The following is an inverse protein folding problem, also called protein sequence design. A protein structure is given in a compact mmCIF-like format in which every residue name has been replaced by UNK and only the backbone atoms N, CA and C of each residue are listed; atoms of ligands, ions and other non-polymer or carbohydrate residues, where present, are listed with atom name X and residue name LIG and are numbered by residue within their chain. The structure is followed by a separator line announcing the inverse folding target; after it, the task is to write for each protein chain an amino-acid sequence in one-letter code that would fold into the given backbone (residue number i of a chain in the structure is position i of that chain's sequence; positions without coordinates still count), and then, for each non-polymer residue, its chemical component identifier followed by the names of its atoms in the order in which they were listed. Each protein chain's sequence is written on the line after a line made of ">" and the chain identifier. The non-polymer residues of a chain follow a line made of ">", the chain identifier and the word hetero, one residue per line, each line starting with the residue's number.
data_IF_263710767486
#
_entry.id   IF_263710767486
#
_cell.length_a   1.000
_cell.length_b   1.000
_cell.length_c   1.000
_cell.angle_alpha   90.00
_cell.angle_beta   90.00
_cell.angle_gamma   90.00
#
_symmetry.space_group_name_H-M   'P 1'
#
loop_
_entity.id
_entity.type
_entity.pdbx_description
1 polymer ?
#
# COMPACT_ATOMS: atom_id res chain seq x y z
N UNK A 1 -11.24 4.23 -14.19
CA UNK A 1 -11.05 3.38 -12.92
C UNK A 1 -9.84 4.08 -11.91
N UNK A 2 -9.54 4.80 -10.61
CA UNK A 2 -8.85 4.91 -10.22
C UNK A 2 -7.72 4.30 -9.92
N UNK A 3 -6.61 4.85 -9.10
CA UNK A 3 -5.31 4.04 -8.91
C UNK A 3 -6.29 2.85 -7.72
N UNK A 4 -6.54 3.51 -6.60
CA UNK A 4 -7.25 3.09 -5.60
C UNK A 4 -8.23 1.85 -5.93
N UNK A 5 -9.17 2.00 -6.86
CA UNK A 5 -10.29 1.13 -7.42
C UNK A 5 -9.66 -0.21 -7.57
N UNK A 6 -8.78 -0.08 -8.96
CA UNK A 6 -7.90 -1.05 -9.36
C UNK A 6 -6.77 -1.50 -8.23
N UNK A 7 -6.31 -1.46 -7.63
CA UNK A 7 -5.93 -2.38 -6.21
C UNK A 7 -6.82 -2.77 -5.14
N UNK A 8 -7.78 -2.46 -4.80
CA UNK A 8 -8.89 -2.91 -4.09
C UNK A 8 -9.29 -4.47 -5.10
N UNK A 9 -9.37 -3.91 -6.18
CA UNK A 9 -9.93 -5.46 -6.89
C UNK A 9 -8.81 -6.19 -7.01
N UNK A 10 -7.80 -6.01 -7.28
CA UNK A 10 -6.29 -7.04 -7.37
C UNK A 10 -6.45 -7.56 -6.32
N UNK A 11 -6.50 -6.80 -4.66
CA UNK A 11 -6.06 -7.48 -3.80
C UNK A 11 -7.30 -8.95 -3.83
N UNK A 12 -8.59 -8.40 -3.98
CA UNK A 12 -9.59 -9.73 -4.31
C UNK A 12 -9.73 -10.57 -4.49
N UNK A 13 -9.23 -10.10 -6.14
CA UNK A 13 -8.66 -11.32 -7.31
C UNK A 13 -7.59 -12.26 -7.22
N UNK A 14 -6.45 -11.78 -6.28
CA UNK A 14 -4.79 -12.38 -5.81
C UNK A 14 -5.34 -13.41 -4.25
N UNK A 15 -6.70 -12.74 -3.96
CA UNK A 15 -7.00 -14.15 -3.14
C UNK A 15 -8.18 -15.55 -3.56
N UNK A 16 -8.14 -14.55 -4.82
CA UNK A 16 -9.50 -15.30 -5.27
C UNK A 16 -11.09 -15.67 -4.23
N UNK A 17 -11.20 -14.13 -4.15
CA UNK A 17 -12.59 -14.06 -3.39
C UNK A 17 -13.91 -13.33 -4.56
N UNK A 18 -14.89 -13.85 -3.84
CA UNK A 18 -16.23 -13.31 -4.36
C UNK A 18 -16.25 -11.83 -3.59
N UNK A 19 -16.89 -11.01 -4.44
CA UNK A 19 -17.28 -9.60 -4.21
C UNK A 19 -18.08 -10.13 -2.61
N UNK A 20 -18.57 -11.07 -2.23
CA UNK A 20 -19.62 -10.89 -1.07
C UNK A 20 -18.34 -11.15 0.11
N UNK A 21 -17.50 -12.13 -0.25
CA UNK A 21 -16.21 -12.78 0.36
C UNK A 21 -15.62 -12.09 1.37
N UNK A 22 -15.11 -11.49 0.11
CA UNK A 22 -14.12 -10.18 0.33
C UNK A 22 -14.82 -8.85 1.01
N UNK A 23 -16.23 -8.39 0.83
CA UNK A 23 -16.84 -7.56 2.21
C UNK A 23 -17.23 -8.14 2.96
N UNK A 24 -17.29 -9.75 3.50
CA UNK A 24 -17.47 -9.96 4.65
C UNK A 24 -16.14 -10.17 5.59
N UNK A 25 -15.11 -10.75 4.41
CA UNK A 25 -13.37 -10.66 4.85
C UNK A 25 -12.84 -8.78 5.89
N UNK A 26 -13.24 -7.74 5.18
CA UNK A 26 -13.19 -6.45 4.97
C UNK A 26 -14.13 -6.15 6.58
N UNK A 27 -15.44 -6.44 6.49
CA UNK A 27 -16.35 -5.81 7.23
C UNK A 27 -17.44 -4.62 6.91
N UNK A 28 -17.45 -4.89 5.54
CA UNK A 28 -18.00 -3.90 5.17
C UNK A 28 -19.22 -4.25 4.34
N UNK A 29 -20.30 -3.46 3.43
CA UNK A 29 -21.31 -3.78 2.85
C UNK A 29 -20.76 -4.23 1.18
N UNK A 30 -21.48 -5.24 0.77
CA UNK A 30 -21.07 -5.63 -0.27
C UNK A 30 -21.27 -5.00 -1.78
N UNK A 31 -22.47 -3.89 -1.68
CA UNK A 31 -22.60 -2.70 -2.35
C UNK A 31 -21.58 -1.95 -2.34
N UNK A 32 -21.00 -1.58 -1.13
CA UNK A 32 -20.13 -0.36 -1.01
C UNK A 32 -18.90 -1.19 -1.48
N UNK A 33 -18.25 -2.27 -1.41
CA UNK A 33 -17.06 -2.75 -1.86
C UNK A 33 -17.35 -2.69 -3.40
N UNK A 34 -18.56 -3.24 -4.04
CA UNK A 34 -18.59 -3.10 -5.42
C UNK A 34 -18.80 -1.87 -6.05
N UNK A 35 -18.60 -0.56 -5.00
CA UNK A 35 -19.17 1.09 -5.92
C UNK A 35 -17.46 1.28 -5.60
N UNK A 36 -16.69 1.14 -4.60
CA UNK A 36 -14.80 0.70 -4.04
C UNK A 36 -14.24 0.67 -5.80
N UNK A 37 -14.31 -0.99 -5.83
CA UNK A 37 -13.63 -1.48 -7.01
C UNK A 37 -14.48 -0.77 -8.64
N UNK A 38 -15.63 0.03 -8.59
CA UNK A 38 -16.01 0.75 -9.66
C UNK A 38 -15.22 1.32 -9.99
N UNK A 39 -15.02 2.63 -8.92
CA UNK A 39 -14.41 3.88 -8.52
C UNK A 39 -15.64 5.16 -8.86
N UNK A 40 -16.71 4.84 -8.58
CA UNK A 40 -18.35 5.37 -8.53
C UNK A 40 -19.29 4.90 -7.74
N UNK A 41 -19.81 5.74 -7.54
CA UNK A 41 -21.46 5.48 -7.00
C UNK A 41 -22.25 6.10 -8.19
N UNK A 42 -22.97 4.66 -8.51
CA UNK A 42 -23.80 5.16 -9.70
C UNK A 42 -25.57 5.85 -8.98
N UNK A 43 -25.41 5.84 -8.07
CA UNK A 43 -26.57 6.60 -7.91
C UNK A 43 -26.62 8.06 -7.95
N UNK A 44 -25.41 8.32 -7.48
CA UNK A 44 -25.06 10.21 -7.46
C UNK A 44 -23.84 10.71 -8.17
N UNK A 45 -23.43 9.69 -8.72
CA UNK A 45 -22.50 10.04 -10.08
C UNK A 45 -21.07 10.64 -9.17
N UNK A 46 -20.93 10.73 -7.67
CA UNK A 46 -19.97 10.83 -6.92
C UNK A 46 -19.00 9.54 -6.43
N UNK A 47 -17.51 9.93 -6.36
CA UNK A 47 -16.76 9.26 -5.74
C UNK A 47 -16.88 9.22 -3.95
N UNK A 48 -17.83 8.08 -3.60
CA UNK A 48 -17.57 7.83 -2.10
C UNK A 48 -16.40 8.15 -1.95
N UNK A 49 -15.75 9.12 -1.32
CA UNK A 49 -14.47 9.42 -0.21
C UNK A 49 -14.46 8.15 0.56
N UNK A 50 -13.75 6.81 0.87
CA UNK A 50 -13.63 5.98 2.18
C UNK A 50 -13.48 6.75 3.60
N UNK A 51 -13.78 6.89 4.61
CA UNK A 51 -13.97 6.77 5.42
C UNK A 51 -12.01 6.39 6.64
N UNK A 52 -11.29 7.13 6.95
CA UNK A 52 -10.07 6.77 7.64
C UNK A 52 -10.24 5.14 8.40
N UNK A 53 -11.36 5.29 9.11
CA UNK A 53 -12.03 4.00 9.65
C UNK A 53 -12.13 2.72 8.76
N UNK A 54 -12.46 3.00 7.35
CA UNK A 54 -13.09 2.07 6.03
C UNK A 54 -10.98 1.79 5.44
N UNK A 55 -10.85 2.90 5.63
CA UNK A 55 -8.99 2.32 5.19
C UNK A 55 -8.62 1.38 5.90
N UNK A 56 -8.53 1.64 7.07
CA UNK A 56 -8.35 0.66 8.28
C UNK A 56 -8.86 -0.38 7.94
N UNK A 57 -10.25 -0.61 8.19
CA UNK A 57 -10.84 -2.36 7.73
C UNK A 57 -10.49 -3.07 6.56
N UNK A 58 -10.23 -2.12 5.03
CA UNK A 58 -9.55 -2.83 4.09
C UNK A 58 -7.75 -2.62 4.37
N UNK A 59 -6.86 -2.04 5.42
CA UNK A 59 -5.97 -2.18 5.38
C UNK A 59 -5.43 -3.55 5.93
N UNK A 60 -6.42 -3.80 6.93
CA UNK A 60 -6.47 -5.45 8.07
C UNK A 60 -6.41 -7.01 7.07
N UNK A 61 -7.67 -5.79 6.24
CA UNK A 61 -8.02 -6.98 5.74
C UNK A 61 -7.33 -8.01 4.26
N UNK A 62 -6.54 -6.55 4.08
CA UNK A 62 -5.62 -6.96 2.69
C UNK A 62 -4.19 -7.38 2.93
N UNK A 63 -3.91 -6.87 4.18
CA UNK A 63 -2.47 -6.62 5.13
C UNK A 63 -1.47 -5.07 4.19
N UNK A 64 -2.40 -4.06 3.74
CA UNK A 64 -1.98 -3.00 3.09
C UNK A 64 -1.56 -1.87 4.09
N UNK A 65 -0.30 -1.03 3.97
CA UNK A 65 -0.18 -0.71 4.64
C UNK A 65 -1.17 0.76 5.16
N UNK A 66 -1.86 0.94 6.40
CA UNK A 66 -2.61 2.12 6.18
C UNK A 66 -2.47 3.51 5.70
N UNK A 67 -1.23 3.94 6.15
CA UNK A 67 -0.99 5.24 5.75
C UNK A 67 -0.47 5.28 4.47
N UNK A 68 -0.59 4.59 3.17
CA UNK A 68 -0.25 4.27 2.25
C UNK A 68 -1.90 4.39 1.28
N UNK A 69 -2.88 4.16 2.04
CA UNK A 69 -4.13 4.52 1.98
C UNK A 69 -4.97 5.47 2.17
N UNK A 70 -4.20 6.40 3.58
CA UNK A 70 -4.70 7.78 3.41
C UNK A 70 -4.00 8.63 2.81
N UNK A 71 -2.83 8.37 2.39
CA UNK A 71 -2.45 9.49 1.43
C UNK A 71 -2.49 9.45 -0.09
N UNK A 72 -3.23 8.18 -0.57
CA UNK A 72 -4.17 7.83 -1.66
C UNK A 72 -5.44 8.85 -1.84
N UNK A 73 -5.95 8.91 -0.46
CA UNK A 73 -7.19 9.39 -0.27
C UNK A 73 -7.18 11.32 0.13
N UNK A 74 -5.90 11.51 -0.10
CA UNK A 74 -5.05 12.59 0.67
C UNK A 74 -5.17 13.24 2.49
N UNK A 75 -5.95 11.90 3.05
CA UNK A 75 -5.92 12.18 4.50
C UNK A 75 -4.76 12.66 5.07
N UNK A 76 -3.27 12.15 4.62
CA UNK A 76 -2.35 12.02 5.27
C UNK A 76 -1.66 13.19 4.02
N UNK A 77 -1.00 14.54 3.89
CA UNK A 77 -0.04 14.99 3.39
C UNK A 77 0.80 13.52 2.85
N UNK A 78 1.23 13.57 1.75
CA UNK A 78 2.33 12.43 1.47
C UNK A 78 3.47 13.11 2.04
N UNK A 79 4.08 12.07 3.28
CA UNK A 79 5.29 12.40 3.51
C UNK A 79 6.26 11.97 2.28
N UNK A 80 6.41 13.10 1.95
CA UNK A 80 7.97 13.28 0.87
C UNK A 80 8.77 12.86 1.97
N UNK A 81 8.78 11.50 1.72
CA UNK A 81 10.31 10.76 2.70
C UNK A 81 11.20 11.43 1.54
N UNK A 82 11.87 13.04 1.80
CA UNK A 82 13.07 13.34 1.11
C UNK A 82 13.88 12.75 1.30
N UNK A 83 14.16 11.29 0.81
CA UNK A 83 14.80 10.41 0.70
C UNK A 83 15.83 11.23 -0.26
N UNK A 84 17.16 11.60 0.35
CA UNK A 84 18.22 12.24 -0.94
C UNK A 84 18.77 11.43 -2.08
N UNK A 85 19.23 12.35 -3.07
CA UNK A 85 19.24 11.70 -4.55
C UNK A 85 20.34 10.70 -4.30
N UNK A 86 20.81 10.72 -3.73
CA UNK A 86 22.00 9.49 -3.60
C UNK A 86 20.72 7.96 -3.07
N UNK A 87 20.22 8.03 -2.41
CA UNK A 87 19.55 7.00 -1.78
C UNK A 87 18.11 6.54 -2.65
N UNK A 88 17.55 7.32 -3.81
CA UNK A 88 17.09 7.00 -4.89
C UNK A 88 17.77 6.40 -5.97
N UNK A 89 18.97 6.86 -6.05
CA UNK A 89 19.46 6.21 -6.90
C UNK A 89 19.90 4.65 -6.69
N UNK A 90 20.48 4.67 -5.16
CA UNK A 90 20.32 2.92 -4.77
C UNK A 90 19.36 2.48 -5.28
N UNK A 91 17.88 2.95 -4.56
CA UNK A 91 16.51 2.08 -4.72
C UNK A 91 16.37 1.81 -6.02
N UNK A 92 16.45 2.64 -7.20
CA UNK A 92 16.64 2.36 -8.61
C UNK A 92 17.49 1.05 -9.02
N UNK A 93 18.90 1.11 -8.01
CA UNK A 93 19.77 0.23 -8.94
C UNK A 93 19.35 -1.16 -8.21
N UNK A 94 18.70 -0.96 -7.48
CA UNK A 94 18.02 -2.58 -6.70
C UNK A 94 16.51 -2.55 -7.47
N UNK A 95 16.53 -2.15 -7.92
CA UNK A 95 14.91 -2.64 -8.68
C UNK A 95 15.63 -4.44 -9.29
N UNK A 96 16.24 -4.37 -9.87
CA UNK A 96 17.03 -5.50 -10.30
C UNK A 96 16.98 -6.69 -9.98
N UNK A 97 17.63 -6.39 -8.46
CA UNK A 97 17.64 -7.87 -7.46
C UNK A 97 17.35 -8.61 -7.34
N UNK A 98 17.84 -9.39 -7.22
CA UNK A 98 17.40 -11.03 -6.40
C UNK A 98 16.95 -10.46 -4.55
N UNK A 99 16.14 -11.45 -4.44
CA UNK A 99 15.94 -11.73 -2.86
C UNK A 99 17.45 -11.62 -2.21
N UNK A 100 18.25 -12.76 -2.70
CA UNK A 100 19.90 -13.03 -2.03
C UNK A 100 20.47 -11.62 -2.51
N UNK A 101 20.40 -11.22 -3.22
CA UNK A 101 21.01 -10.02 -3.66
C UNK A 101 20.63 -8.68 -2.43
N UNK A 102 19.84 -8.69 -2.57
CA UNK A 102 18.67 -7.92 -1.63
C UNK A 102 19.43 -7.78 -0.10
N UNK A 103 19.46 -9.39 0.23
CA UNK A 103 20.01 -9.51 1.81
C UNK A 103 21.19 -9.40 1.97
N UNK A 104 22.21 -9.71 1.21
CA UNK A 104 23.93 -9.71 0.83
C UNK A 104 23.64 -7.74 1.55
N UNK A 105 23.30 -6.65 0.34
CA UNK A 105 22.75 -5.26 0.40
C UNK A 105 22.63 -4.65 2.08
N UNK A 106 21.42 -5.19 2.87
CA UNK A 106 21.14 -5.59 4.00
C UNK A 106 22.19 -5.87 4.71
N UNK A 107 23.09 -6.86 4.77
CA UNK A 107 24.23 -7.45 5.45
C UNK A 107 25.02 -5.99 5.07
N UNK A 108 25.88 -5.98 4.33
CA UNK A 108 26.62 -4.94 4.14
C UNK A 108 25.90 -3.29 4.98
N UNK A 109 24.99 -2.82 4.88
CA UNK A 109 24.14 -2.05 5.36
C UNK A 109 24.53 -1.99 6.75
N UNK A 110 24.18 -3.34 7.56
CA UNK A 110 24.40 -3.59 8.99
C UNK A 110 25.79 -3.65 9.17
N UNK A 111 26.96 -3.79 8.55
CA UNK A 111 28.05 -3.91 8.90
C UNK A 111 28.49 -2.53 8.87
N UNK A 112 28.49 -1.85 7.93
CA UNK A 112 28.83 -0.36 8.07
C UNK A 112 27.86 0.45 9.28
N UNK A 113 27.08 0.11 9.93
CA UNK A 113 25.98 1.11 11.21
C UNK A 113 27.11 0.32 12.37
N UNK A 114 27.45 -0.91 12.31
CA UNK A 114 28.58 -1.49 13.54
C UNK A 114 29.53 -0.75 13.78
N UNK A 115 30.03 -0.84 12.36
CA UNK A 115 31.82 -0.62 12.64
C UNK A 115 31.81 1.42 12.65
N UNK A 116 30.48 1.59 12.23
CA UNK A 116 30.23 3.23 12.47
C UNK A 116 30.46 3.77 14.22
N UNK A 117 30.01 2.41 14.77
CA UNK A 117 29.28 2.33 16.23
C UNK A 117 30.72 2.17 17.57
N UNK A 118 31.59 1.75 16.31
CA UNK A 118 32.98 1.49 17.08
C UNK A 118 34.20 2.19 16.87
N UNK A 119 33.91 3.02 15.74
CA UNK A 119 35.26 3.84 15.62
C UNK A 119 34.98 5.58 16.49
N UNK A 120 33.40 5.50 17.30
CA UNK A 120 33.27 6.55 17.89
C UNK A 120 33.25 6.40 19.47
#
# INVERSE_FOLDING_TARGET
>A
MSVFSSLIKECRLNQKLSIRSAATLIGISYTYLNNLEKGLDKSTGTINKPTPETLKLISSAYHLEYSYLLELWGYLAKSDLEVSPKVQELLTTCKGFTDKDIDLVIEFAKYLLWKNSKET
#
